data_IF_275063931171
#
_entry.id   IF_275063931171
#
_cell.length_a   1.000
_cell.length_b   1.000
_cell.length_c   1.000
_cell.angle_alpha   90.00
_cell.angle_beta   90.00
_cell.angle_gamma   90.00
#
_symmetry.space_group_name_H-M   'P 1'
#
loop_
_entity.id
_entity.type
_entity.pdbx_description
1 polymer ?
#
# COMPACT_ATOMS: atom_id res chain seq x y z
N UNK A 1 -45.91 5.35 -12.64
CA UNK A 1 -44.22 5.30 -13.04
C UNK A 1 -44.06 3.95 -13.15
N UNK A 2 -43.32 4.48 -14.84
CA UNK A 2 -42.73 2.61 -15.17
C UNK A 2 -41.23 2.93 -14.97
N UNK A 3 -40.71 2.20 -14.14
CA UNK A 3 -39.12 1.96 -13.80
C UNK A 3 -38.82 1.54 -15.61
N UNK A 4 -37.61 2.38 -15.93
CA UNK A 4 -37.07 1.91 -17.29
C UNK A 4 -36.42 0.93 -17.14
N UNK A 5 -36.78 -0.30 -17.65
CA UNK A 5 -35.83 -1.62 -17.64
C UNK A 5 -34.33 -1.15 -18.79
N UNK A 6 -33.66 -0.62 -17.55
CA UNK A 6 -31.82 -0.44 -18.29
C UNK A 6 -31.29 -1.42 -18.03
N UNK A 7 -30.94 -2.55 -19.58
CA UNK A 7 -30.17 -3.68 -19.71
C UNK A 7 -28.90 -2.99 -19.61
N UNK A 8 -27.82 -2.87 -18.30
CA UNK A 8 -26.78 -2.66 -18.23
C UNK A 8 -25.71 -3.64 -19.02
N UNK A 9 -25.73 -3.04 -20.29
CA UNK A 9 -24.69 -3.91 -21.15
C UNK A 9 -23.56 -3.29 -20.50
N UNK A 10 -22.24 -3.75 -20.26
CA UNK A 10 -21.38 -3.43 -20.08
C UNK A 10 -20.52 -3.13 -21.50
N UNK A 11 -20.94 -1.95 -21.96
CA UNK A 11 -20.23 -1.70 -22.96
C UNK A 11 -18.59 -2.10 -23.03
N UNK A 12 -18.01 -2.90 -23.23
CA UNK A 12 -16.50 -3.36 -23.12
C UNK A 12 -16.25 -2.46 -24.81
N UNK A 13 -15.63 -0.85 -24.30
CA UNK A 13 -15.09 -0.10 -25.09
C UNK A 13 -13.39 -0.21 -25.51
N UNK A 14 -13.72 -0.75 -26.65
CA UNK A 14 -11.91 -1.23 -26.99
C UNK A 14 -10.89 -0.06 -26.89
N UNK A 15 -9.72 -0.20 -26.03
CA UNK A 15 -8.60 0.90 -25.89
C UNK A 15 -8.26 1.11 -27.14
N UNK A 16 -8.46 2.54 -27.49
CA UNK A 16 -7.84 3.09 -28.68
C UNK A 16 -6.20 2.91 -28.45
N UNK A 17 -5.53 2.67 -29.42
CA UNK A 17 -4.06 2.51 -29.74
C UNK A 17 -3.32 3.74 -28.76
N UNK A 18 -3.49 4.89 -28.73
CA UNK A 18 -2.87 6.31 -27.59
C UNK A 18 -3.34 5.72 -26.36
N UNK A 19 -4.24 5.03 -25.54
CA UNK A 19 -4.41 4.82 -24.55
C UNK A 19 -3.62 3.63 -23.84
N UNK A 20 -3.37 2.84 -24.85
CA UNK A 20 -2.57 1.16 -24.97
C UNK A 20 -1.05 2.21 -24.84
N UNK A 21 -0.64 2.46 -25.86
CA UNK A 21 0.39 3.05 -25.45
C UNK A 21 0.85 4.10 -24.40
N UNK A 22 0.07 4.76 -23.66
CA UNK A 22 0.40 5.81 -22.53
C UNK A 22 0.09 4.30 -21.16
N UNK A 23 -0.72 3.62 -21.26
CA UNK A 23 -0.75 2.59 -20.14
C UNK A 23 0.75 1.63 -19.99
N UNK A 24 1.49 1.82 -21.52
CA UNK A 24 2.43 0.86 -21.41
C UNK A 24 3.18 1.90 -20.62
N UNK A 25 3.45 2.87 -21.19
CA UNK A 25 4.27 4.01 -20.67
C UNK A 25 4.49 4.22 -19.18
N UNK A 26 3.14 4.10 -18.17
CA UNK A 26 2.84 4.19 -17.29
C UNK A 26 3.37 3.00 -16.52
N UNK A 27 3.36 1.95 -16.83
CA UNK A 27 3.61 0.22 -16.12
C UNK A 27 4.75 0.29 -16.45
N UNK A 28 5.46 1.20 -17.59
CA UNK A 28 7.15 0.98 -17.55
C UNK A 28 7.56 1.44 -16.49
N UNK A 29 7.36 2.94 -16.67
CA UNK A 29 7.84 3.80 -15.27
C UNK A 29 7.97 3.18 -14.03
N UNK A 30 6.33 2.59 -13.38
CA UNK A 30 6.24 2.13 -12.67
C UNK A 30 7.03 0.92 -12.00
N UNK A 31 7.12 0.13 -13.35
CA UNK A 31 8.17 -1.51 -13.08
C UNK A 31 9.42 -0.60 -12.95
N UNK A 32 10.00 0.11 -13.90
CA UNK A 32 11.45 0.51 -13.89
C UNK A 32 11.97 1.12 -12.74
N UNK A 33 11.01 2.14 -11.66
CA UNK A 33 11.33 2.79 -10.61
C UNK A 33 10.99 1.68 -9.28
N UNK A 34 9.99 0.58 -9.65
CA UNK A 34 9.98 -0.29 -8.51
C UNK A 34 11.43 -1.30 -8.23
N UNK A 35 11.80 -1.84 -9.52
CA UNK A 35 12.99 -2.61 -9.66
C UNK A 35 14.51 -1.45 -8.95
N UNK A 36 14.81 -0.10 -9.22
CA UNK A 36 15.44 0.53 -9.08
C UNK A 36 15.20 1.04 -7.39
N UNK A 37 14.24 0.74 -6.84
CA UNK A 37 14.02 1.05 -5.31
C UNK A 37 14.47 -0.51 -4.34
N UNK A 38 13.63 -1.22 -5.11
CA UNK A 38 14.06 -2.73 -4.32
C UNK A 38 15.59 -3.01 -4.51
N UNK A 39 16.27 -2.78 -5.23
CA UNK A 39 17.36 -3.44 -5.55
C UNK A 39 18.13 -2.64 -5.49
N UNK A 40 18.45 -1.07 -5.34
CA UNK A 40 19.28 -0.34 -4.74
C UNK A 40 19.55 0.19 -3.13
N UNK A 41 17.65 0.49 -3.28
CA UNK A 41 17.74 1.96 -2.35
C UNK A 41 17.24 0.46 -1.15
N UNK A 42 16.24 -0.39 -1.40
CA UNK A 42 15.81 -1.58 -0.49
C UNK A 42 16.72 -2.06 0.47
N UNK A 43 17.55 -2.81 -0.34
CA UNK A 43 18.95 -3.54 0.25
C UNK A 43 19.85 -2.32 0.79
N UNK A 44 20.14 -1.43 0.54
CA UNK A 44 20.83 -0.88 1.51
C UNK A 44 20.27 0.15 2.44
N UNK A 45 19.08 0.69 2.92
CA UNK A 45 18.45 1.03 3.71
C UNK A 45 17.72 -0.57 4.77
N UNK A 46 17.90 -1.16 4.17
CA UNK A 46 17.11 -2.26 5.26
C UNK A 46 18.32 -3.19 5.61
N UNK A 47 19.81 -3.14 5.27
CA UNK A 47 20.54 -3.82 5.42
C UNK A 47 21.58 -3.38 6.42
N UNK A 48 22.44 -2.44 5.34
CA UNK A 48 23.54 -1.59 5.93
C UNK A 48 23.03 -0.65 7.13
N UNK A 49 22.09 0.42 7.00
CA UNK A 49 21.96 1.38 8.11
C UNK A 49 20.54 0.77 9.29
N UNK A 50 20.60 -0.61 8.93
CA UNK A 50 19.89 -1.16 10.30
C UNK A 50 20.44 -1.52 11.28
N UNK A 51 22.05 -2.18 10.85
CA UNK A 51 23.13 -2.76 11.79
C UNK A 51 23.50 -1.69 12.74
N UNK A 52 23.33 -0.05 11.92
CA UNK A 52 23.57 0.88 12.98
C UNK A 52 21.76 1.86 13.57
N UNK A 53 21.36 2.15 12.95
CA UNK A 53 20.09 2.10 13.48
C UNK A 53 18.74 1.87 12.93
N UNK A 54 17.84 0.97 13.95
CA UNK A 54 16.32 0.63 13.08
C UNK A 54 15.70 2.05 13.07
N UNK A 55 15.50 2.92 13.80
CA UNK A 55 14.59 4.45 13.10
C UNK A 55 15.24 4.76 12.04
N UNK A 56 16.70 5.20 11.70
CA UNK A 56 16.92 5.73 10.64
C UNK A 56 17.26 5.03 9.65
N UNK A 57 17.06 3.94 9.63
CA UNK A 57 16.83 2.41 8.41
C UNK A 57 15.37 2.74 8.12
N UNK A 58 14.96 2.48 8.98
CA UNK A 58 13.23 2.46 8.82
C UNK A 58 12.67 4.33 8.28
N UNK A 59 13.35 5.29 8.68
CA UNK A 59 13.14 6.79 8.07
C UNK A 59 13.65 6.88 6.74
N UNK A 60 14.69 5.76 6.19
CA UNK A 60 15.22 6.06 4.75
C UNK A 60 14.46 5.18 3.72
N UNK A 61 14.16 4.10 4.35
CA UNK A 61 12.93 3.39 3.61
C UNK A 61 11.81 3.52 3.31
N UNK A 62 11.33 4.70 4.35
CA UNK A 62 9.92 5.31 4.19
C UNK A 62 9.66 5.61 3.22
N UNK A 63 10.77 6.99 3.21
CA UNK A 63 10.92 7.81 2.03
C UNK A 63 11.35 7.45 0.63
N UNK A 64 11.92 6.67 0.40
CA UNK A 64 11.60 5.80 -0.91
C UNK A 64 10.70 4.78 -1.00
N UNK A 65 10.14 4.47 -0.29
CA UNK A 65 8.77 4.12 -0.59
C UNK A 65 7.21 4.84 -0.85
N UNK A 66 8.03 5.63 -0.15
CA UNK A 66 6.54 6.88 -0.32
C UNK A 66 6.78 7.53 -1.18
N UNK A 67 8.27 7.74 -1.98
CA UNK A 67 8.18 8.20 -3.66
C UNK A 67 7.61 7.85 -4.36
N UNK A 68 8.30 6.45 -4.45
CA UNK A 68 7.04 4.98 -5.27
C UNK A 68 6.05 4.95 -5.31
N UNK A 69 5.26 5.15 -3.93
CA UNK A 69 3.70 4.69 -3.93
C UNK A 69 2.76 5.89 -4.26
N UNK A 70 3.65 7.30 -4.59
CA UNK A 70 2.86 8.91 -4.73
C UNK A 70 2.79 8.82 -6.71
N UNK A 71 3.90 7.76 -7.01
CA UNK A 71 3.46 7.92 -7.98
C UNK A 71 1.54 7.18 -9.04
N UNK A 72 1.57 6.80 -7.42
CA UNK A 72 -0.12 5.91 -8.52
C UNK A 72 -1.20 6.83 -7.81
N UNK A 73 -1.13 7.74 -6.58
CA UNK A 73 -2.42 8.79 -6.62
C UNK A 73 -1.99 9.37 -7.91
N UNK A 74 -0.60 10.21 -7.85
CA UNK A 74 0.22 11.29 -9.08
C UNK A 74 -1.04 10.26 -10.43
N UNK A 75 -0.47 9.49 -10.97
CA UNK A 75 -0.95 8.65 -12.06
C UNK A 75 -3.15 8.39 -11.55
N UNK A 76 -3.86 8.43 -10.71
CA UNK A 76 -4.77 8.50 -10.73
C UNK A 76 -5.65 10.10 -10.74
N UNK A 77 -5.18 10.73 -9.97
CA UNK A 77 -5.68 12.04 -10.21
C UNK A 77 -5.42 12.81 -10.95
N UNK A 78 -3.71 13.07 -11.24
CA UNK A 78 -3.36 14.21 -12.33
C UNK A 78 -3.78 13.79 -13.46
N UNK A 79 -2.71 12.09 -14.43
CA UNK A 79 -3.20 11.33 -15.68
C UNK A 79 -4.75 11.48 -15.82
N UNK A 80 -4.97 10.20 -14.47
CA UNK A 80 -6.23 9.52 -15.72
C UNK A 80 -7.53 10.71 -14.71
N UNK A 81 -7.46 11.89 -14.17
CA UNK A 81 -8.39 12.64 -13.44
C UNK A 81 -9.82 12.07 -12.66
N UNK A 82 -9.44 10.80 -12.23
CA UNK A 82 -9.78 10.29 -11.23
C UNK A 82 -9.95 11.27 -9.77
N UNK A 83 -11.19 11.62 -9.42
CA UNK A 83 -11.34 12.42 -8.48
C UNK A 83 -11.73 11.35 -6.82
N UNK A 84 -10.73 11.97 -6.15
CA UNK A 84 -10.73 11.02 -5.12
C UNK A 84 -11.63 11.83 -3.28
N UNK A 85 -12.54 11.35 -2.93
CA UNK A 85 -13.39 12.40 -2.35
C UNK A 85 -13.16 11.66 -0.92
N UNK A 86 -12.55 12.43 0.57
CA UNK A 86 -12.60 12.07 1.62
C UNK A 86 -13.81 12.79 2.42
N UNK A 87 -14.37 11.99 2.99
CA UNK A 87 -15.74 12.56 4.08
C UNK A 87 -15.64 12.17 5.22
N UNK A 88 -16.23 12.79 6.54
CA UNK A 88 -15.92 11.93 7.65
C UNK A 88 -15.38 13.56 8.45
N UNK A 89 -14.78 12.94 9.81
CA UNK A 89 -14.05 13.14 10.80
C UNK A 89 -12.44 13.72 9.79
N UNK A 90 -11.99 14.72 10.22
CA UNK A 90 -10.09 14.87 9.59
C UNK A 90 -9.39 13.65 10.54
N UNK A 91 -8.67 12.96 10.39
CA UNK A 91 -7.43 12.33 10.80
C UNK A 91 -6.24 13.63 10.79
N UNK A 92 -5.92 13.61 12.08
CA UNK A 92 -4.80 14.35 12.30
C UNK A 92 -3.01 13.87 11.34
N UNK A 93 -2.61 14.80 10.98
CA UNK A 93 -1.33 14.69 10.11
C UNK A 93 -0.14 13.96 11.05
N UNK A 94 0.74 12.98 10.75
CA UNK A 94 1.98 12.34 10.89
C UNK A 94 1.21 12.11 12.34
N UNK A 95 0.23 11.53 12.97
CA UNK A 95 0.39 10.94 14.07
C UNK A 95 -0.03 9.44 13.52
N UNK A 96 0.31 8.63 14.58
CA UNK A 96 0.17 6.91 14.76
C UNK A 96 -1.27 6.64 14.40
N UNK A 97 -1.49 5.82 13.62
CA UNK A 97 -3.15 5.63 13.03
C UNK A 97 -3.10 3.78 12.56
N UNK A 98 -4.52 3.20 13.23
CA UNK A 98 -4.96 1.86 13.05
C UNK A 98 -6.18 1.83 12.14
N UNK A 99 -5.85 1.68 10.84
CA UNK A 99 -6.60 2.10 9.92
C UNK A 99 -7.61 0.58 9.66
N UNK A 100 -8.74 0.70 9.99
CA UNK A 100 -9.61 -0.59 9.85
C UNK A 100 -10.65 -0.07 8.52
N UNK A 101 -10.53 -1.03 7.71
CA UNK A 101 -11.35 -0.63 6.22
C UNK A 101 -11.77 -2.16 5.92
N UNK A 102 -13.18 -2.13 4.93
CA UNK A 102 -13.92 -3.04 4.53
C UNK A 102 -12.92 -3.35 3.31
N UNK A 103 -12.66 -4.87 2.34
CA UNK A 103 -11.95 -5.73 1.73
C UNK A 103 -13.30 -5.95 0.38
N UNK A 104 -13.09 -4.69 -0.27
CA UNK A 104 -14.28 -4.56 -1.86
C UNK A 104 -13.58 -5.27 -3.03
N UNK A 105 -12.32 -4.79 -3.26
CA UNK A 105 -11.60 -4.78 -3.99
C UNK A 105 -9.66 -5.16 -4.39
N UNK A 106 -9.21 -5.90 -4.86
CA UNK A 106 -7.95 -5.88 -4.96
C UNK A 106 -6.72 -4.64 -5.15
N UNK A 107 -7.70 -3.75 -5.07
CA UNK A 107 -7.19 -2.39 -5.41
C UNK A 107 -7.54 -1.06 -4.08
N UNK A 108 -7.96 -1.55 -3.54
CA UNK A 108 -8.50 -0.82 -2.05
C UNK A 108 -7.29 0.36 -1.40
N UNK A 109 -6.02 -0.59 -1.58
CA UNK A 109 -4.61 -0.03 -1.20
C UNK A 109 -4.68 1.05 -1.82
N UNK A 110 -4.85 1.20 -2.37
CA UNK A 110 -5.09 2.88 -3.83
C UNK A 110 -5.43 3.77 -3.14
N UNK A 111 -6.55 3.35 -2.76
CA UNK A 111 -7.33 4.31 -1.74
C UNK A 111 -6.51 4.99 -0.53
N UNK A 112 -6.31 4.20 0.09
CA UNK A 112 -5.39 4.21 1.29
C UNK A 112 -4.19 5.26 1.14
N UNK A 113 -3.25 5.13 -0.07
CA UNK A 113 -2.41 5.50 -0.28
C UNK A 113 -3.06 7.34 -0.89
N UNK A 114 -3.59 7.54 -1.47
CA UNK A 114 -4.21 8.87 -1.45
C UNK A 114 -4.42 9.56 0.01
N UNK A 115 -5.15 8.63 0.46
CA UNK A 115 -5.60 9.04 2.15
C UNK A 115 -4.26 9.58 2.64
N UNK A 116 -3.09 8.55 3.17
CA UNK A 116 -1.83 8.23 3.59
C UNK A 116 -0.93 9.45 2.85
N UNK A 117 -0.87 9.63 2.14
CA UNK A 117 -0.26 10.81 0.69
C UNK A 117 -0.80 12.41 1.59
N UNK A 118 -1.96 12.60 1.65
CA UNK A 118 -2.44 13.75 2.26
C UNK A 118 -2.12 14.29 3.89
N UNK A 119 -1.96 13.01 4.68
CA UNK A 119 -1.68 13.05 6.05
C UNK A 119 -0.27 12.74 6.05
N UNK A 120 1.07 13.06 5.16
CA UNK A 120 2.31 12.61 5.17
C UNK A 120 3.13 11.65 5.73
N UNK A 121 2.39 10.80 5.71
CA UNK A 121 2.52 9.02 6.08
C UNK A 121 2.32 8.08 5.36
N UNK A 122 2.02 8.32 3.94
CA UNK A 122 2.29 7.50 3.08
C UNK A 122 3.84 6.56 3.17
N UNK A 123 4.69 6.82 3.16
CA UNK A 123 5.85 5.81 3.67
C UNK A 123 5.74 5.14 4.92
N UNK A 124 4.73 5.11 6.03
CA UNK A 124 4.73 4.65 7.00
C UNK A 124 3.96 3.50 7.12
N UNK A 125 3.53 3.56 6.19
CA UNK A 125 1.86 2.34 5.99
C UNK A 125 2.33 0.91 5.75
N UNK A 126 1.61 0.30 6.55
CA UNK A 126 2.26 -1.05 6.95
C UNK A 126 0.73 -1.81 7.07
N UNK A 127 0.89 -2.96 6.43
CA UNK A 127 0.08 -4.29 6.37
C UNK A 127 -0.47 -5.16 6.82
N UNK A 128 -1.33 -5.86 7.49
CA UNK A 128 -1.64 -7.18 7.65
C UNK A 128 -2.50 -7.86 6.17
N UNK A 129 -1.60 -8.76 6.10
CA UNK A 129 -1.20 -9.41 5.05
C UNK A 129 -1.04 -11.18 4.91
N UNK A 130 -2.08 -12.07 3.87
CA UNK A 130 -1.63 -13.15 3.66
C UNK A 130 -0.29 -13.45 3.94
N UNK A 131 0.09 -14.62 4.83
CA UNK A 131 1.71 -14.77 4.90
C UNK A 131 1.96 -15.86 3.75
N UNK A 132 1.04 -16.56 2.67
CA UNK A 132 1.44 -17.23 1.54
C UNK A 132 1.67 -15.85 0.79
N UNK A 133 1.25 -14.92 0.70
CA UNK A 133 1.86 -13.81 -0.27
C UNK A 133 4.07 -13.46 0.42
N UNK A 134 4.24 -13.63 0.79
CA UNK A 134 5.53 -13.55 2.00
C UNK A 134 5.93 -14.24 0.91
N UNK A 135 5.78 -15.67 0.42
CA UNK A 135 6.53 -16.57 -0.25
C UNK A 135 7.00 -16.23 -1.91
N UNK A 136 6.17 -15.37 -2.15
CA UNK A 136 6.25 -14.53 -3.63
C UNK A 136 7.81 -13.76 -3.73
N UNK A 137 8.40 -14.33 -4.74
CA UNK A 137 9.78 -13.72 -5.31
C UNK A 137 9.66 -12.20 -5.62
N UNK A 138 10.95 -11.54 -5.15
CA UNK A 138 10.71 -10.31 -4.79
C UNK A 138 9.89 -9.61 -4.15
N UNK A 139 8.33 -9.98 -3.87
CA UNK A 139 7.32 -9.48 -3.32
C UNK A 139 7.32 -9.73 -1.92
N UNK A 140 8.06 -10.42 -1.57
CA UNK A 140 8.43 -10.87 -0.36
C UNK A 140 8.93 -10.59 0.51
N UNK A 141 10.34 -10.58 -0.20
CA UNK A 141 11.68 -9.87 0.15
C UNK A 141 11.37 -8.30 0.52
N UNK A 142 9.92 -7.76 -0.14
CA UNK A 142 9.97 -6.16 -0.40
C UNK A 142 9.13 -5.76 0.75
N UNK A 143 8.04 -7.20 1.24
CA UNK A 143 6.87 -6.99 2.29
C UNK A 143 8.06 -7.41 4.05
N UNK A 144 8.82 -8.26 3.51
CA UNK A 144 9.79 -8.22 4.73
C UNK A 144 10.27 -6.55 4.91
N UNK A 145 11.70 -6.25 3.89
CA UNK A 145 11.88 -5.05 4.25
C UNK A 145 10.80 -3.59 4.49
N UNK A 146 9.64 -3.56 4.06
CA UNK A 146 8.59 -2.61 4.94
C UNK A 146 7.87 -3.21 5.73
N UNK A 147 8.55 -4.57 7.05
CA UNK A 147 7.86 -4.62 8.08
C UNK A 147 6.51 -4.77 8.25
N UNK A 148 5.87 -5.48 6.65
CA UNK A 148 4.38 -6.06 6.51
C UNK A 148 4.28 -7.06 7.45
N UNK A 149 3.43 -7.22 8.44
CA UNK A 149 2.85 -8.28 9.13
C UNK A 149 1.71 -9.61 8.58
N UNK A 150 2.78 -10.51 8.37
CA UNK A 150 2.19 -11.71 8.16
C UNK A 150 1.15 -12.65 8.86
N UNK A 151 0.26 -12.96 8.13
CA UNK A 151 -0.99 -13.93 8.84
C UNK A 151 -1.69 -14.88 8.03
N UNK A 152 -1.83 -16.03 9.07
CA UNK A 152 -2.33 -17.27 8.25
C UNK A 152 -3.93 -17.15 8.24
N UNK A 153 -4.03 -16.23 8.84
CA UNK A 153 -5.63 -15.90 9.60
C UNK A 153 -6.17 -16.97 10.45
N UNK A 154 -5.03 -17.69 10.93
CA UNK A 154 -5.48 -18.15 12.24
C UNK A 154 -5.13 -17.60 13.71
N UNK A 155 -5.86 -17.28 14.39
CA UNK A 155 -5.26 -16.47 16.06
C UNK A 155 -4.61 -17.18 16.79
N UNK A 156 -4.64 -18.43 16.90
CA UNK A 156 -3.23 -19.18 17.56
C UNK A 156 -1.90 -19.83 16.81
N UNK A 157 -1.82 -19.46 15.75
CA UNK A 157 -0.85 -18.90 14.78
C UNK A 157 -0.75 -17.73 15.09
N UNK A 158 -1.18 -16.43 14.21
CA UNK A 158 -0.92 -15.34 14.49
C UNK A 158 -0.71 -14.37 15.87
N UNK A 159 -1.10 -14.61 16.49
CA UNK A 159 -0.80 -14.25 18.06
C UNK A 159 0.31 -13.07 18.32
N UNK A 160 1.41 -14.55 18.37
CA UNK A 160 2.45 -14.45 18.89
C UNK A 160 3.54 -13.45 17.58
N UNK A 161 3.43 -13.85 16.38
CA UNK A 161 3.92 -12.67 15.49
C UNK A 161 3.43 -11.16 15.12
N UNK A 162 2.41 -11.65 15.57
CA UNK A 162 1.68 -9.72 15.42
C UNK A 162 2.50 -9.11 16.74
N UNK A 163 2.01 -9.73 17.62
CA UNK A 163 2.66 -8.94 18.96
C UNK A 163 4.04 -9.15 18.76
N UNK A 164 4.63 -9.81 18.41
CA UNK A 164 6.19 -9.81 18.27
C UNK A 164 6.31 -8.75 17.51
N UNK A 165 6.43 -8.24 15.99
CA UNK A 165 6.05 -6.83 15.30
C UNK A 165 6.00 -6.02 15.75
N UNK A 166 4.05 -5.91 16.50
CA UNK A 166 4.05 -4.64 16.93
C UNK A 166 5.05 -4.05 18.40
N UNK A 167 5.35 -4.92 18.64
CA UNK A 167 6.55 -4.28 20.23
C UNK A 167 7.63 -3.93 19.40
N UNK A 168 8.11 -4.19 18.13
CA UNK A 168 9.43 -3.26 17.45
C UNK A 168 8.91 -1.89 17.09
N UNK A 169 7.61 -1.51 17.34
CA UNK A 169 7.14 -0.39 17.23
C UNK A 169 6.88 0.76 18.09
N UNK A 170 7.16 0.37 19.39
CA UNK A 170 7.56 1.04 20.71
C UNK A 170 7.68 2.03 20.60
N UNK A 171 8.89 2.94 19.84
CA UNK A 171 9.20 3.96 19.75
C UNK A 171 8.14 5.21 19.03
N UNK A 172 8.15 6.10 20.04
CA UNK A 172 6.94 7.23 19.78
C UNK A 172 7.84 8.00 18.93
N UNK A 173 8.53 8.14 18.29
CA UNK A 173 9.59 8.72 16.65
C UNK A 173 9.28 8.17 15.65
N UNK A 174 8.67 6.43 15.51
CA UNK A 174 8.56 5.95 14.42
C UNK A 174 7.04 6.01 14.47
N UNK A 175 6.76 6.71 13.13
CA UNK A 175 5.57 6.71 12.83
C UNK A 175 4.72 5.11 12.26
N UNK A 176 3.85 5.18 12.41
CA UNK A 176 2.70 3.64 11.91
C UNK A 176 1.45 4.33 11.48
N UNK A 177 0.97 3.58 10.51
CA UNK A 177 -0.12 3.56 9.88
C UNK A 177 -0.28 2.18 9.27
N UNK A 178 -0.60 1.45 10.36
CA UNK A 178 -1.50 0.21 10.17
C UNK A 178 -2.76 -0.26 9.71
N UNK A 179 -2.63 -0.83 8.64
CA UNK A 179 -4.08 -1.52 7.82
C UNK A 179 -4.43 -2.55 7.87
N UNK A 180 -5.29 -2.80 8.91
CA UNK A 180 -6.21 -4.51 8.51
C UNK A 180 -7.47 -4.49 7.96
N UNK A 181 -7.61 -5.53 7.23
CA UNK A 181 -8.90 -6.00 6.68
C UNK A 181 -9.70 -6.47 7.28
N UNK A 182 -10.46 -7.29 8.21
CA UNK A 182 -10.31 -7.58 9.02
C UNK A 182 -11.61 -9.04 8.37
N UNK A 183 -12.16 -8.60 7.39
CA UNK A 183 -12.90 -9.98 6.66
C UNK A 183 -11.63 -10.77 5.85
N UNK A 184 -10.72 -10.30 6.12
CA UNK A 184 -9.60 -11.53 5.64
C UNK A 184 -9.87 -11.82 3.77
N UNK A 185 -10.38 -11.84 3.10
CA UNK A 185 -10.81 -11.70 1.98
C UNK A 185 -11.94 -10.70 1.25
N UNK A 186 -11.36 -10.45 0.02
CA UNK A 186 -12.14 -9.67 -0.78
C UNK A 186 -13.96 -10.01 -0.82
N UNK A 187 -14.97 -9.90 -0.75
CA UNK A 187 -15.97 -10.26 -1.20
C UNK A 187 -16.48 -10.41 -3.00
N UNK A 188 -16.13 -11.92 -3.02
CA UNK A 188 -16.64 -12.35 -4.28
C UNK A 188 -18.07 -12.94 -4.46
#
# INVERSE_FOLDING_TARGET
MEVPNGSHEMRHRALTPLRVLRGLICLLVILSTAFMMVVYWGFLAAVILRLFSIHYSRKVTAFFFSAWLALWPFLFEKINKTRVIFSGDDVPARERVLLICNHRTEVDWMYLWNFALRKDCLGYIKYVLKSSLMKLPLFGWSFQILEFIPVERKWEVDESTMRHMLSTFKDPRDPLWLVLFPEGTDFT
#
